data_IF_102325939091
#
_entry.id   IF_102325939091
#
_cell.length_a   1.000
_cell.length_b   1.000
_cell.length_c   1.000
_cell.angle_alpha   90.00
_cell.angle_beta   90.00
_cell.angle_gamma   90.00
#
_symmetry.space_group_name_H-M   'P 1'
#
loop_
_entity.id
_entity.type
_entity.pdbx_description
1 polymer ?
#
# COMPACT_ATOMS: atom_id res chain seq x y z
N UNK A 1 -17.64 -11.58 7.79
CA UNK A 1 -17.50 -11.48 6.37
C UNK A 1 -16.12 -10.21 6.08
N UNK A 2 -14.92 -10.55 5.78
CA UNK A 2 -13.57 -9.92 5.45
C UNK A 2 -13.56 -9.57 4.02
N UNK A 3 -13.33 -8.24 3.58
CA UNK A 3 -12.12 -8.02 2.18
C UNK A 3 -10.77 -7.90 2.89
N UNK A 4 -9.67 -8.81 1.99
CA UNK A 4 -8.42 -8.44 2.02
C UNK A 4 -8.02 -8.59 0.50
N UNK A 5 -7.34 -6.89 0.26
CA UNK A 5 -6.67 -7.04 -0.48
C UNK A 5 -5.43 -7.58 -1.25
N UNK A 6 -5.33 -7.58 -2.47
CA UNK A 6 -4.21 -8.80 -2.71
C UNK A 6 -3.39 -7.63 -3.72
N UNK A 7 -1.79 -7.25 -3.28
CA UNK A 7 -1.16 -6.49 -3.84
C UNK A 7 -0.04 -7.32 -4.55
N UNK A 8 -0.18 -7.15 -6.04
CA UNK A 8 1.27 -7.48 -6.84
C UNK A 8 1.73 -5.99 -6.56
N UNK A 9 3.40 -6.24 -6.44
CA UNK A 9 4.41 -5.40 -6.65
C UNK A 9 5.45 -5.88 -7.01
N UNK A 10 6.31 -5.30 -7.96
CA UNK A 10 7.41 -5.30 -9.07
C UNK A 10 8.45 -5.85 -7.58
N UNK A 11 8.55 -5.93 -6.81
CA UNK A 11 9.84 -5.80 -5.76
C UNK A 11 8.98 -6.12 -3.95
N UNK A 12 9.06 -7.05 -3.58
CA UNK A 12 8.42 -7.34 -2.62
C UNK A 12 9.21 -7.45 -1.27
N UNK A 13 10.32 -7.69 -1.05
CA UNK A 13 11.69 -7.16 -0.26
C UNK A 13 11.34 -5.26 0.47
N UNK A 14 11.62 -5.20 -1.05
CA UNK A 14 11.90 -3.83 -1.07
C UNK A 14 10.03 -3.30 -0.28
N UNK A 15 8.81 -3.87 -1.07
CA UNK A 15 7.83 -3.43 -0.42
C UNK A 15 7.32 -3.16 0.88
N UNK A 16 7.73 -4.69 1.89
CA UNK A 16 7.67 -4.80 2.82
C UNK A 16 8.39 -3.82 3.73
N UNK A 17 9.61 -3.10 3.59
CA UNK A 17 10.21 -2.40 4.44
C UNK A 17 9.58 -0.90 4.11
N UNK A 18 9.39 -0.82 3.14
CA UNK A 18 8.81 0.56 2.68
C UNK A 18 7.34 0.66 3.58
N UNK A 19 6.47 -0.31 3.32
CA UNK A 19 5.40 -0.56 3.95
C UNK A 19 5.43 -0.37 5.98
N UNK A 20 6.56 -1.39 6.02
CA UNK A 20 7.05 -1.26 7.37
C UNK A 20 7.11 0.47 7.97
N UNK A 21 8.16 0.67 7.11
CA UNK A 21 8.61 2.44 7.76
C UNK A 21 7.89 3.82 7.68
N UNK A 22 6.90 3.69 6.09
CA UNK A 22 5.87 4.54 6.12
C UNK A 22 4.42 4.50 6.79
N UNK A 23 4.10 3.03 6.83
CA UNK A 23 2.52 2.60 6.79
C UNK A 23 2.53 1.60 8.35
N UNK A 24 3.76 1.91 9.16
CA UNK A 24 3.85 1.04 10.52
C UNK A 24 3.73 -0.57 10.14
N UNK A 25 3.61 -1.14 8.73
CA UNK A 25 3.24 -2.18 8.62
C UNK A 25 3.70 -3.83 9.16
N UNK A 26 3.19 -4.47 9.93
CA UNK A 26 3.84 -5.77 9.69
C UNK A 26 4.01 -6.68 9.37
N UNK A 27 4.93 -7.91 9.29
CA UNK A 27 4.43 -9.20 8.50
C UNK A 27 4.09 -10.27 9.40
N UNK A 28 3.35 -10.94 9.82
CA UNK A 28 2.06 -11.59 10.12
C UNK A 28 2.42 -13.09 9.75
N UNK A 29 2.35 -13.17 8.21
CA UNK A 29 3.02 -14.32 7.48
C UNK A 29 4.68 -14.42 6.84
N UNK A 30 5.39 -14.97 6.98
CA UNK A 30 6.76 -14.57 6.42
C UNK A 30 6.72 -15.08 5.06
N UNK A 31 7.73 -14.28 4.14
CA UNK A 31 7.37 -14.59 2.15
C UNK A 31 7.67 -16.12 2.02
N UNK A 32 6.51 -16.54 1.55
CA UNK A 32 6.59 -17.59 0.56
C UNK A 32 7.66 -17.37 -0.23
N UNK A 33 8.89 -17.95 -0.61
CA UNK A 33 9.98 -17.68 -2.11
C UNK A 33 9.79 -18.87 -2.87
N UNK A 34 9.53 -18.40 -3.79
CA UNK A 34 9.52 -19.44 -5.29
C UNK A 34 10.78 -19.86 -5.31
N UNK A 35 10.98 -20.91 -6.56
CA UNK A 35 12.00 -21.28 -6.98
C UNK A 35 13.21 -20.80 -7.67
N UNK A 36 12.46 -19.83 -8.64
CA UNK A 36 13.06 -18.76 -9.04
C UNK A 36 13.35 -17.01 -8.10
N UNK A 37 13.70 -17.59 -6.63
CA UNK A 37 13.74 -16.47 -5.76
C UNK A 37 12.62 -15.34 -5.55
N UNK A 38 11.41 -15.52 -6.05
CA UNK A 38 10.41 -14.71 -6.44
C UNK A 38 9.66 -14.28 -4.91
N UNK A 39 8.65 -13.63 -4.30
CA UNK A 39 7.94 -13.73 -3.48
C UNK A 39 6.86 -14.04 -4.11
N UNK A 40 6.44 -14.91 -3.67
CA UNK A 40 5.23 -15.61 -4.30
C UNK A 40 3.90 -15.22 -3.33
N UNK A 41 3.99 -15.38 -2.09
CA UNK A 41 3.16 -14.84 -1.00
C UNK A 41 3.59 -13.78 0.32
N UNK A 42 3.33 -13.39 1.00
CA UNK A 42 3.50 -12.78 2.15
C UNK A 42 2.06 -11.85 2.78
N UNK A 43 1.84 -11.63 4.10
CA UNK A 43 1.21 -11.63 4.83
C UNK A 43 1.51 -10.28 5.67
N UNK A 44 1.03 -9.52 5.30
CA UNK A 44 1.02 -7.64 6.12
C UNK A 44 -0.47 -7.34 6.74
N UNK A 45 0.10 -6.81 8.22
CA UNK A 45 -1.08 -6.17 8.82
C UNK A 45 -1.05 -4.57 9.03
N UNK A 46 -1.62 -3.46 8.90
CA UNK A 46 -1.61 -2.27 9.17
C UNK A 46 -2.31 -2.09 10.07
N UNK A 47 -2.51 -2.08 11.25
CA UNK A 47 -3.25 -1.75 12.28
C UNK A 47 -4.20 -2.85 12.48
N UNK A 48 -5.19 -2.80 12.32
CA UNK A 48 -6.04 -4.25 12.08
C UNK A 48 -6.24 -5.03 10.67
N UNK A 49 -5.99 -3.95 9.62
CA UNK A 49 -6.57 -4.49 8.40
C UNK A 49 -5.56 -5.49 8.08
N UNK A 50 -5.55 -6.51 6.73
CA UNK A 50 -4.34 -7.41 6.67
C UNK A 50 -4.40 -7.09 5.02
N UNK A 51 -3.13 -7.14 4.76
CA UNK A 51 -2.69 -6.96 3.61
C UNK A 51 -2.07 -8.12 2.97
N UNK A 52 -2.37 -8.91 1.50
CA UNK A 52 -1.62 -9.81 1.03
C UNK A 52 -0.81 -9.48 0.07
N UNK A 53 0.49 -9.63 -0.40
CA UNK A 53 1.19 -9.51 -1.42
C UNK A 53 2.03 -10.27 -2.09
N UNK A 54 1.94 -10.55 -3.52
CA UNK A 54 3.25 -11.03 -4.23
C UNK A 54 4.01 -10.19 -5.63
N UNK A 55 4.71 -10.54 -5.94
CA UNK A 55 6.01 -10.39 -6.73
C UNK A 55 4.50 -10.58 -8.00
N UNK A 56 5.07 -10.39 -9.64
CA UNK A 56 4.32 -10.67 -10.58
C UNK A 56 4.07 -12.32 -10.75
N UNK A 57 2.97 -12.92 -11.71
CA UNK A 57 2.86 -14.12 -11.63
C UNK A 57 2.28 -13.78 -13.07
N UNK A 58 3.25 -13.56 -14.48
CA UNK A 58 2.15 -12.92 -16.02
C UNK A 58 1.56 -14.57 -16.43
N UNK A 59 1.90 -15.50 -16.18
CA UNK A 59 1.30 -16.82 -16.24
C UNK A 59 0.14 -17.12 -16.17
N UNK A 60 -0.09 -16.45 -15.22
CA UNK A 60 -1.92 -16.00 -14.01
C UNK A 60 -2.51 -14.78 -14.45
N UNK A 61 -1.80 -14.00 -14.97
CA UNK A 61 -2.39 -12.85 -15.68
C UNK A 61 -2.29 -12.09 -14.19
N UNK A 62 -1.40 -12.09 -13.68
CA UNK A 62 -1.12 -10.74 -12.01
C UNK A 62 0.19 -10.42 -12.28
N UNK A 63 0.05 -9.01 -12.54
CA UNK A 63 0.90 -7.90 -13.22
C UNK A 63 1.00 -6.91 -11.62
N UNK A 64 2.31 -6.50 -11.90
CA UNK A 64 2.16 -4.88 -10.93
C UNK A 64 1.43 -3.95 -11.85
N UNK A 65 0.78 -2.56 -11.07
CA UNK A 65 0.48 -1.64 -11.42
C UNK A 65 1.27 -1.04 -12.84
N UNK A 66 0.63 -0.75 -14.07
CA UNK A 66 1.15 -0.23 -15.08
C UNK A 66 1.15 1.22 -14.83
N UNK A 67 2.12 2.22 -14.33
CA UNK A 67 1.87 3.91 -14.11
C UNK A 67 1.34 4.57 -15.84
N UNK A 68 1.56 3.44 -16.56
CA UNK A 68 0.54 4.37 -17.68
C UNK A 68 -0.77 3.85 -18.24
N UNK A 69 -1.13 2.90 -16.88
CA UNK A 69 -2.97 2.60 -17.42
C UNK A 69 -3.43 3.59 -16.76
N UNK A 70 -3.24 4.13 -15.57
CA UNK A 70 -3.93 4.68 -14.56
C UNK A 70 -4.21 4.02 -13.28
N UNK A 71 -5.23 4.02 -12.74
CA UNK A 71 -5.37 3.47 -11.43
C UNK A 71 -6.92 3.17 -11.23
N UNK A 72 -6.96 1.49 -10.70
CA UNK A 72 -8.17 1.07 -11.01
C UNK A 72 -8.70 0.80 -9.57
N UNK A 73 -7.59 0.64 -8.82
CA UNK A 73 -8.37 0.86 -7.29
C UNK A 73 -7.73 1.17 -6.23
N UNK A 74 -7.84 1.88 -5.33
CA UNK A 74 -7.44 2.88 -3.83
C UNK A 74 -7.78 1.97 -2.26
N UNK A 75 -6.74 2.16 -1.95
CA UNK A 75 -6.94 1.68 -0.58
C UNK A 75 -7.17 2.52 0.27
N UNK A 76 -8.24 3.05 1.21
CA UNK A 76 -8.37 3.86 2.18
C UNK A 76 -7.62 3.49 3.51
N UNK A 77 -7.20 4.34 4.01
CA UNK A 77 -6.43 4.34 5.51
C UNK A 77 -6.79 4.90 6.57
N UNK A 78 -7.17 4.81 7.40
CA UNK A 78 -7.31 5.42 8.70
C UNK A 78 -6.24 5.41 9.49
N UNK A 79 -5.73 6.58 9.35
CA UNK A 79 -4.24 7.30 10.08
C UNK A 79 -4.31 8.34 11.23
N UNK A 80 -3.64 8.58 12.46
CA UNK A 80 -4.14 9.88 13.37
C UNK A 80 -3.60 10.91 12.95
N UNK A 81 -1.88 10.52 12.18
CA UNK A 81 -1.63 12.37 11.66
C UNK A 81 -1.07 11.95 10.29
N UNK A 82 -2.12 12.37 9.37
CA UNK A 82 -2.49 11.96 8.28
C UNK A 82 -0.83 12.93 7.19
N UNK A 83 -1.00 14.07 7.87
CA UNK A 83 0.77 15.48 7.01
C UNK A 83 1.93 14.29 7.81
N UNK A 84 2.22 14.14 9.29
CA UNK A 84 3.30 13.06 8.89
C UNK A 84 3.53 11.61 8.14
N UNK A 85 2.51 11.19 7.95
CA UNK A 85 2.41 9.62 6.72
C UNK A 85 2.25 10.10 5.55
N UNK A 86 2.26 11.27 5.29
CA UNK A 86 2.16 11.79 4.06
C UNK A 86 3.11 11.98 3.54
N UNK A 87 4.13 13.46 5.14
CA UNK A 87 5.79 13.19 4.26
C UNK A 87 6.32 12.29 4.50
N UNK A 88 6.27 11.69 5.19
CA UNK A 88 7.02 10.29 5.26
C UNK A 88 6.74 9.37 4.09
N UNK A 89 6.30 9.11 3.31
CA UNK A 89 5.43 8.53 2.40
C UNK A 89 5.98 9.45 1.07
N UNK A 90 5.95 10.84 1.04
CA UNK A 90 6.96 11.13 -0.35
C UNK A 90 8.58 11.20 0.23
N UNK A 91 8.42 11.50 1.21
CA UNK A 91 10.24 11.12 1.73
C UNK A 91 11.03 9.87 1.07
N UNK A 92 9.94 9.01 1.56
CA UNK A 92 10.35 7.76 1.34
C UNK A 92 9.83 7.48 -0.45
N UNK A 93 9.43 8.06 -1.48
CA UNK A 93 9.26 8.56 -2.91
C UNK A 93 8.00 8.01 -3.18
N UNK A 94 7.06 8.19 -2.52
CA UNK A 94 5.51 8.40 -3.07
C UNK A 94 5.60 9.81 -3.91
N UNK A 95 4.12 9.03 -5.02
CA UNK A 95 3.66 10.67 -5.51
C UNK A 95 3.03 11.31 -4.53
N UNK A 96 2.35 12.25 -3.96
CA UNK A 96 1.54 12.93 -3.74
C UNK A 96 0.66 13.25 -4.86
N UNK A 97 -0.47 13.14 -4.73
CA UNK A 97 -1.67 13.64 -5.78
C UNK A 97 -2.57 14.26 -5.27
N UNK A 98 -2.55 14.37 -3.95
CA UNK A 98 -3.40 15.44 -3.19
C UNK A 98 -3.23 15.55 -1.94
N UNK A 99 -3.24 16.88 -1.30
CA UNK A 99 -3.68 16.67 0.35
C UNK A 99 -2.21 16.93 0.84
N UNK A 100 -1.18 17.09 2.19
CA UNK A 100 -2.80 17.13 3.28
C UNK A 100 -3.50 18.15 3.02
N UNK A 101 -4.39 17.91 3.34
CA UNK A 101 -5.67 19.27 3.09
C UNK A 101 -6.65 18.52 4.32
N UNK A 102 -7.43 20.07 4.87
CA UNK A 102 -8.54 19.80 5.73
C UNK A 102 -10.48 19.64 4.87
N UNK A 103 -10.89 18.80 5.36
CA UNK A 103 -12.34 18.79 4.87
C UNK A 103 -13.20 18.75 5.48
N UNK A 104 -14.61 18.86 5.31
CA UNK A 104 -15.41 18.59 5.94
C UNK A 104 -15.64 17.47 6.79
N UNK A 105 -15.12 16.51 6.55
CA UNK A 105 -14.65 15.10 6.75
C UNK A 105 -13.55 14.79 7.51
N UNK A 106 -12.74 15.51 7.53
CA UNK A 106 -11.60 15.72 8.72
C UNK A 106 -10.09 15.75 7.44
N UNK A 107 -9.17 15.80 8.28
CA UNK A 107 -7.98 15.71 6.96
C UNK A 107 -7.87 14.50 6.30
N UNK A 108 -7.14 14.51 4.78
CA UNK A 108 -7.26 14.07 3.90
C UNK A 108 -5.84 14.08 2.94
N UNK A 109 -5.03 12.75 2.66
CA UNK A 109 -4.04 13.08 1.52
C UNK A 109 -4.19 11.67 0.68
N UNK A 110 -3.79 12.05 -0.45
CA UNK A 110 -3.75 10.79 -1.43
C UNK A 110 -2.69 10.74 -2.04
N UNK A 111 -1.79 9.48 -2.12
CA UNK A 111 -0.46 9.36 -2.82
C UNK A 111 -0.82 8.10 -3.24
N UNK A 112 0.33 7.74 -4.20
CA UNK A 112 0.54 6.55 -5.42
C UNK A 112 2.18 6.24 -4.21
N UNK A 113 2.14 5.12 -4.08
CA UNK A 113 3.55 4.06 -3.39
C UNK A 113 4.60 4.04 -4.39
N UNK A 114 5.87 3.77 -4.60
CA UNK A 114 6.79 3.59 -5.14
C UNK A 114 6.54 2.24 -6.00
N UNK A 115 5.66 1.58 -5.79
CA UNK A 115 5.05 -0.06 -6.29
C UNK A 115 3.59 0.45 -7.53
N UNK A 116 3.40 1.84 -7.09
CA UNK A 116 2.32 2.07 -8.30
C UNK A 116 1.17 1.93 -7.25
N UNK A 117 0.66 1.87 -6.26
CA UNK A 117 -0.83 1.52 -5.61
C UNK A 117 -1.24 3.02 -5.14
N UNK A 118 -2.35 3.16 -5.20
CA UNK A 118 -3.07 4.42 -5.15
C UNK A 118 -3.45 4.28 -3.42
N UNK A 119 -3.21 5.05 -2.59
CA UNK A 119 -3.38 5.15 -1.08
C UNK A 119 -4.32 6.46 -1.01
N UNK A 120 -5.48 6.13 -0.09
CA UNK A 120 -5.92 7.79 0.38
C UNK A 120 -5.73 7.69 1.74
N UNK A 121 -5.30 8.25 2.47
CA UNK A 121 -5.18 8.72 3.88
C UNK A 121 -6.26 9.59 4.50
N UNK A 122 -6.62 9.09 5.65
CA UNK A 122 -7.29 9.97 6.46
C UNK A 122 -7.93 10.06 8.02
N UNK A 123 -8.03 10.96 8.36
CA UNK A 123 -8.17 10.74 9.90
C UNK A 123 -9.95 10.99 10.83
N UNK A 124 -10.62 11.29 9.07
CA UNK A 124 -11.82 10.88 9.50
C UNK A 124 -12.67 9.59 9.43
N UNK A 125 -13.20 9.12 10.48
CA UNK A 125 -13.58 7.72 10.03
C UNK A 125 -14.83 7.71 9.50
N UNK A 126 -15.04 6.86 8.52
CA UNK A 126 -16.11 6.64 7.92
C UNK A 126 -17.44 6.50 8.58
N UNK A 127 -18.03 7.24 7.95
CA UNK A 127 -19.61 7.65 8.72
C UNK A 127 -20.34 6.22 8.73
#
# INVERSE_FOLDING_TARGET
MSITPYLCVADARRAIDWYGAVLAARVTYEPIIMDDGRVGHVELTIGDAVVMMAEPFPELGVDAPDPTAGVSVSLQLLVNEVDAVARAAADAGAILDRGPESTDHGRVAVLRDPFGHRWMLTDGRPA
#
